data_IF_464110784456
#
_entry.id   IF_464110784456
#
_cell.length_a   1.000
_cell.length_b   1.000
_cell.length_c   1.000
_cell.angle_alpha   90.00
_cell.angle_beta   90.00
_cell.angle_gamma   90.00
#
_symmetry.space_group_name_H-M   'P 1'
#
loop_
_entity.id
_entity.type
_entity.pdbx_description
1 polymer ?
#
# COMPACT_ATOMS: atom_id res chain seq x y z
N UNK A 1 1.85 -9.85 -3.12
CA UNK A 1 1.39 -9.47 -1.87
C UNK A 1 0.75 -8.08 -1.52
N UNK A 2 -0.44 -8.12 -1.26
CA UNK A 2 -0.55 -6.34 -0.64
C UNK A 2 -0.06 -5.95 0.53
N UNK A 3 0.86 -4.99 0.63
CA UNK A 3 1.21 -4.34 1.78
C UNK A 3 0.30 -4.13 3.40
N UNK A 4 -0.78 -4.17 3.17
CA UNK A 4 -1.63 -4.32 3.86
C UNK A 4 -1.63 -5.86 5.25
N UNK A 5 -1.72 -6.93 3.99
CA UNK A 5 -1.44 -8.13 4.34
C UNK A 5 -0.35 -8.77 5.08
N UNK A 6 0.93 -8.01 4.46
CA UNK A 6 2.21 -8.03 4.86
C UNK A 6 2.31 -7.62 6.43
N UNK A 7 2.01 -6.22 6.66
CA UNK A 7 1.55 -5.57 8.12
C UNK A 7 1.07 -6.65 8.91
N UNK A 8 -0.23 -7.10 8.49
CA UNK A 8 -0.77 -7.96 9.26
C UNK A 8 0.10 -9.39 9.75
N UNK A 9 0.37 -9.97 8.85
CA UNK A 9 1.24 -11.09 9.06
C UNK A 9 2.74 -10.34 10.12
N UNK A 10 3.09 -9.45 10.25
CA UNK A 10 4.04 -9.46 11.01
C UNK A 10 3.41 -8.43 12.34
N UNK A 11 2.00 -8.99 12.92
CA UNK A 11 1.52 -8.24 13.78
C UNK A 11 1.17 -6.78 13.91
N UNK A 12 1.47 -6.26 12.28
CA UNK A 12 1.20 -4.24 12.61
C UNK A 12 -0.62 -4.35 12.73
N UNK A 13 -1.07 -3.35 13.61
CA UNK A 13 -2.38 -2.65 13.42
C UNK A 13 -2.28 -1.56 12.19
N UNK A 14 -2.74 -1.79 11.32
CA UNK A 14 -2.75 -0.92 9.65
C UNK A 14 -4.82 -0.39 9.98
N UNK A 15 -4.71 0.56 9.22
CA UNK A 15 -5.58 1.12 9.44
C UNK A 15 -6.63 0.22 7.94
N UNK A 16 -7.71 -0.11 8.14
CA UNK A 16 -8.14 -0.97 6.52
C UNK A 16 -9.86 -0.87 7.23
N UNK A 17 -10.49 -0.92 5.61
CA UNK A 17 -11.71 -1.42 5.58
C UNK A 17 -12.57 -1.91 4.61
N UNK A 18 -12.79 -1.41 3.54
CA UNK A 18 -13.44 -2.57 2.45
C UNK A 18 -11.89 -3.89 1.62
N UNK A 19 -11.05 -3.51 2.19
CA UNK A 19 -9.75 -4.49 1.56
C UNK A 19 -9.83 -4.45 -0.49
N UNK A 20 -10.77 -4.06 -1.07
CA UNK A 20 -10.95 -3.83 -2.20
C UNK A 20 -10.12 -2.64 -3.05
N UNK A 21 -9.62 -1.69 -2.01
CA UNK A 21 -9.10 -0.48 -2.46
C UNK A 21 -10.78 0.47 -2.88
N UNK A 22 -11.42 0.43 -2.76
CA UNK A 22 -12.51 1.39 -2.62
C UNK A 22 -13.16 2.38 -1.68
N UNK A 23 -12.57 1.89 -0.47
CA UNK A 23 -13.22 3.27 0.62
C UNK A 23 -11.92 3.85 1.02
N UNK A 24 -10.48 3.67 0.84
CA UNK A 24 -9.45 4.95 0.92
C UNK A 24 -9.35 4.36 2.48
N UNK A 25 -9.70 3.91 3.22
CA UNK A 25 -9.31 3.80 4.95
C UNK A 25 -7.41 3.87 4.81
N UNK A 26 -7.75 2.44 4.16
CA UNK A 26 -6.02 2.20 3.87
C UNK A 26 -5.03 2.70 3.63
N UNK A 27 -5.07 4.28 3.19
CA UNK A 27 -4.25 5.07 2.68
C UNK A 27 -3.16 5.07 3.34
N UNK A 28 -2.13 5.49 2.37
CA UNK A 28 -0.77 5.89 3.10
C UNK A 28 0.10 6.76 2.50
N UNK A 29 0.98 7.40 2.37
CA UNK A 29 1.93 8.32 2.14
C UNK A 29 3.41 7.77 1.52
N UNK A 30 3.66 7.88 0.29
CA UNK A 30 4.94 7.19 -0.54
C UNK A 30 5.55 7.98 -0.06
N UNK A 31 6.95 7.61 1.42
CA UNK A 31 7.97 8.55 1.32
C UNK A 31 9.30 7.89 0.22
N UNK A 32 9.14 6.78 -0.08
CA UNK A 32 10.10 6.05 -0.98
C UNK A 32 9.78 4.94 -1.67
N UNK A 33 10.74 4.84 -2.56
CA UNK A 33 10.73 3.45 -3.65
C UNK A 33 9.43 3.80 -4.59
N UNK A 34 9.06 2.12 -4.92
CA UNK A 34 7.98 2.09 -6.00
C UNK A 34 6.71 0.55 -5.52
N UNK A 35 5.57 0.88 -6.07
CA UNK A 35 4.63 0.28 -5.53
C UNK A 35 3.92 -0.35 -6.74
N UNK A 36 3.44 -1.48 -6.68
CA UNK A 36 2.39 -2.23 -8.09
C UNK A 36 0.86 -2.17 -7.49
N UNK A 37 -0.16 -1.57 -8.39
CA UNK A 37 -1.22 -1.32 -8.18
C UNK A 37 -1.93 -3.25 -8.45
N UNK A 38 -2.34 -4.07 -7.74
CA UNK A 38 -2.62 -4.87 -7.72
C UNK A 38 -3.71 -5.32 -8.67
N UNK A 39 -4.22 -4.51 -9.15
CA UNK A 39 -5.44 -4.94 -9.86
C UNK A 39 -5.25 -4.88 -11.71
N UNK A 40 -4.71 -3.68 -11.95
CA UNK A 40 -4.12 -3.56 -13.18
C UNK A 40 -2.84 -3.74 -13.56
N UNK A 41 -2.10 -3.85 -12.21
CA UNK A 41 -0.24 -4.09 -12.72
C UNK A 41 -0.09 -2.86 -13.30
N UNK A 42 0.05 -2.07 -12.58
CA UNK A 42 0.42 -0.61 -13.23
C UNK A 42 1.75 0.13 -12.16
N UNK A 43 2.79 0.11 -12.51
CA UNK A 43 3.77 0.57 -11.34
C UNK A 43 4.17 2.01 -11.28
N UNK A 44 3.89 2.54 -9.73
CA UNK A 44 3.90 4.66 -9.84
C UNK A 44 5.01 3.99 -8.49
N UNK A 45 5.02 5.03 -7.66
CA UNK A 45 5.68 5.89 -7.02
C UNK A 45 6.56 6.66 -6.84
N UNK A 46 6.02 8.22 -7.07
CA UNK A 46 6.71 9.41 -6.61
C UNK A 46 6.44 9.32 -4.67
N UNK A 47 7.55 10.42 -4.47
CA UNK A 47 7.26 10.59 -2.70
C UNK A 47 6.17 11.64 -2.80
N UNK A 48 5.63 11.46 -2.08
CA UNK A 48 4.58 12.04 -1.36
C UNK A 48 2.85 11.25 -2.57
N UNK A 49 2.72 10.58 -2.89
CA UNK A 49 2.01 9.38 -3.54
C UNK A 49 1.42 9.15 -2.65
N UNK A 50 -0.06 9.07 -2.40
CA UNK A 50 -1.07 8.40 -2.19
C UNK A 50 -1.11 6.81 -2.21
N UNK A 51 -0.74 6.19 -1.60
CA UNK A 51 -0.89 4.81 -2.15
C UNK A 51 -2.17 4.30 -1.01
N UNK A 52 -2.31 2.74 -1.65
CA UNK A 52 -3.82 2.00 -0.65
C UNK A 52 -2.96 0.99 -0.60
N UNK A 53 -2.49 0.68 1.08
CA UNK A 53 -2.11 -0.37 1.26
C UNK A 53 -3.03 -2.01 0.63
N UNK A 54 -4.10 -2.24 0.89
CA UNK A 54 -4.90 -3.15 0.95
C UNK A 54 -4.74 -3.50 -1.10
N UNK A 55 -4.46 -2.76 -1.84
CA UNK A 55 -4.40 -3.18 -3.22
C UNK A 55 -2.74 -2.57 -4.18
N UNK A 56 -1.96 -2.23 -2.74
CA UNK A 56 -0.46 -1.77 -3.57
C UNK A 56 0.19 -3.27 -3.33
N UNK A 57 1.28 -3.25 -3.99
CA UNK A 57 2.38 -4.45 -3.54
C UNK A 57 3.56 -3.59 -4.27
N UNK A 58 5.03 -3.81 -2.96
CA UNK A 58 5.88 -3.52 -3.03
C UNK A 58 6.78 -3.76 -4.13
N UNK A 59 7.43 -3.45 -5.33
CA UNK A 59 8.13 -3.61 -6.44
C UNK A 59 9.28 -3.58 -5.30
N UNK A 60 9.97 -3.67 -4.46
CA UNK A 60 11.15 -3.41 -3.87
C UNK A 60 11.31 -3.13 -2.30
N UNK A 61 12.23 -2.31 -1.65
CA UNK A 61 11.74 -1.65 -0.53
C UNK A 61 11.12 -0.28 -0.90
N UNK A 62 10.57 0.09 0.58
CA UNK A 62 9.78 1.09 0.13
C UNK A 62 9.83 1.74 1.77
N UNK A 63 9.58 2.83 1.59
CA UNK A 63 8.64 3.52 2.85
C UNK A 63 7.71 4.44 2.93
N UNK A 64 6.77 4.08 3.94
CA UNK A 64 5.34 4.66 3.37
C UNK A 64 4.92 5.13 5.19
N UNK A 65 3.99 6.16 4.86
CA UNK A 65 3.72 7.31 6.14
C UNK A 65 1.99 6.48 6.47
N UNK A 66 2.06 6.27 7.69
CA UNK A 66 0.57 5.33 7.69
C UNK A 66 -0.33 6.10 8.64
#
# INVERSE_FOLDING_TARGET
MPILVAGEEKGLDLPFGCREGICHTCVGELRSGRVRDLRNGQVYGQEGEVIRTCISAPEGPIEIDL
#
